data_IF_444997874357
#
_entry.id   IF_444997874357
#
_cell.length_a   1.000
_cell.length_b   1.000
_cell.length_c   1.000
_cell.angle_alpha   90.00
_cell.angle_beta   90.00
_cell.angle_gamma   90.00
#
_symmetry.space_group_name_H-M   'P 1'
#
loop_
_entity.id
_entity.type
_entity.pdbx_description
1 polymer ?
#
# COMPACT_ATOMS: atom_id res chain seq x y z
N UNK A 1 17.84 -13.79 30.69
CA UNK A 1 17.92 -15.78 30.06
C UNK A 1 17.29 -16.27 29.64
N UNK A 2 17.46 -16.94 28.34
CA UNK A 2 16.94 -17.40 27.32
C UNK A 2 16.84 -18.79 27.62
N UNK A 3 16.04 -19.66 26.71
CA UNK A 3 16.07 -21.24 27.07
C UNK A 3 16.16 -21.73 25.27
N UNK A 4 16.34 -20.55 24.81
CA UNK A 4 16.76 -20.78 23.10
C UNK A 4 18.43 -21.78 22.92
N UNK A 5 18.42 -22.90 22.78
CA UNK A 5 19.81 -23.20 22.25
C UNK A 5 20.69 -23.13 20.80
N UNK A 6 20.24 -21.96 20.65
CA UNK A 6 20.87 -20.90 19.51
C UNK A 6 22.12 -19.91 20.06
N UNK A 7 23.15 -19.92 19.40
CA UNK A 7 24.13 -18.95 19.76
C UNK A 7 23.49 -17.74 19.73
N UNK A 8 24.17 -16.80 20.64
CA UNK A 8 23.69 -15.28 21.01
C UNK A 8 23.38 -14.22 19.89
N UNK A 9 24.15 -14.19 19.20
CA UNK A 9 24.22 -13.40 18.26
C UNK A 9 23.13 -13.28 17.13
N UNK A 10 22.56 -15.21 17.15
CA UNK A 10 21.02 -15.14 16.07
C UNK A 10 19.75 -15.12 17.21
N UNK A 11 20.10 -15.04 18.07
CA UNK A 11 19.69 -14.75 19.71
C UNK A 11 18.77 -13.09 19.20
N UNK A 12 19.76 -12.36 19.46
CA UNK A 12 19.78 -10.85 19.50
C UNK A 12 19.28 -10.49 17.94
N UNK A 13 19.78 -11.16 16.97
CA UNK A 13 19.10 -10.96 15.84
C UNK A 13 17.92 -11.24 15.50
N UNK A 14 17.50 -12.22 16.27
CA UNK A 14 15.90 -12.38 15.89
C UNK A 14 14.79 -11.52 17.01
N UNK A 15 15.52 -11.00 18.15
CA UNK A 15 14.76 -10.30 19.05
C UNK A 15 15.24 -8.52 18.68
N UNK A 16 15.63 -8.21 17.09
CA UNK A 16 15.83 -7.11 16.87
C UNK A 16 15.01 -6.91 15.78
N UNK A 17 14.16 -8.34 15.04
CA UNK A 17 13.50 -8.22 14.54
C UNK A 17 12.20 -7.82 14.73
N UNK A 18 11.94 -8.44 15.95
CA UNK A 18 10.53 -7.53 16.72
C UNK A 18 10.18 -6.44 16.38
N UNK A 19 11.17 -4.99 16.10
CA UNK A 19 11.17 -3.83 16.61
C UNK A 19 9.98 -3.58 14.84
N UNK A 20 10.58 -4.31 13.74
CA UNK A 20 9.92 -4.57 12.36
C UNK A 20 8.89 -4.89 12.58
N UNK A 21 8.63 -5.95 13.10
CA UNK A 21 7.15 -6.66 13.14
C UNK A 21 6.20 -5.23 13.83
N UNK A 22 7.04 -5.04 14.92
CA UNK A 22 5.88 -3.60 15.58
C UNK A 22 5.48 -2.48 14.85
N UNK A 23 6.79 -2.32 13.79
CA UNK A 23 6.10 -1.01 12.99
C UNK A 23 5.19 -1.46 11.88
N UNK A 24 5.14 -2.50 11.53
CA UNK A 24 3.93 -3.18 10.59
C UNK A 24 2.65 -2.89 10.74
N UNK A 25 2.66 -3.85 12.43
CA UNK A 25 1.55 -3.85 13.14
C UNK A 25 1.21 -2.32 13.17
N UNK A 26 2.05 -1.22 13.60
CA UNK A 26 1.35 0.13 13.84
C UNK A 26 0.76 0.51 12.34
N UNK A 27 1.93 0.48 11.45
CA UNK A 27 1.21 0.71 9.64
C UNK A 27 0.11 0.40 9.70
N UNK A 28 -0.53 -1.06 9.89
CA UNK A 28 -1.76 -1.43 9.57
C UNK A 28 -2.81 -1.02 10.35
N UNK A 29 -2.64 -0.25 11.85
CA UNK A 29 -3.73 0.48 12.44
C UNK A 29 -3.61 1.13 12.43
N UNK A 30 -2.61 2.40 11.40
CA UNK A 30 -2.53 3.37 11.00
C UNK A 30 -3.34 4.21 10.06
N UNK A 31 -2.46 3.07 9.05
CA UNK A 31 -3.15 3.66 7.72
C UNK A 31 -3.90 2.73 7.13
N UNK A 32 -4.29 1.53 7.41
CA UNK A 32 -5.75 1.01 7.01
C UNK A 32 -6.81 0.45 8.19
N UNK A 33 -6.31 1.13 9.66
CA UNK A 33 -7.69 0.99 10.69
C UNK A 33 -7.77 -0.27 10.74
N UNK A 34 -7.29 -1.69 10.54
CA UNK A 34 -7.64 -2.73 10.47
C UNK A 34 -8.52 -3.41 12.09
N UNK A 35 -8.01 -2.30 13.13
CA UNK A 35 -8.55 -2.50 14.54
C UNK A 35 -10.08 -1.80 14.53
N UNK A 36 -10.44 -1.18 13.11
CA UNK A 36 -11.67 -0.91 13.26
C UNK A 36 -13.07 -2.04 13.01
N UNK A 37 -13.02 -2.99 13.35
CA UNK A 37 -14.04 -4.16 13.17
C UNK A 37 -15.25 -3.74 14.15
N UNK A 38 -16.20 -2.86 13.23
CA UNK A 38 -17.87 -2.36 13.55
C UNK A 38 -19.07 -3.27 13.17
N UNK A 39 -18.73 -4.21 12.81
CA UNK A 39 -19.89 -4.98 12.39
C UNK A 39 -20.68 -5.81 13.32
N UNK A 40 -21.55 -5.93 13.34
CA UNK A 40 -22.60 -6.95 14.50
C UNK A 40 -22.77 -8.34 14.10
N UNK A 41 -21.84 -8.84 13.21
CA UNK A 41 -21.74 -9.88 13.40
C UNK A 41 -20.03 -10.39 13.46
N UNK A 42 -19.39 -11.88 14.21
CA UNK A 42 -18.43 -11.92 13.81
C UNK A 42 -17.64 -12.40 12.60
N UNK A 43 -18.92 -13.10 11.78
CA UNK A 43 -18.45 -13.53 10.41
C UNK A 43 -18.49 -11.89 9.27
N UNK A 44 -18.71 -10.90 9.85
CA UNK A 44 -18.28 -9.55 9.03
C UNK A 44 -17.39 -8.92 9.53
N UNK A 45 -17.13 -9.03 10.51
CA UNK A 45 -15.55 -8.58 11.14
C UNK A 45 -14.75 -9.37 11.02
N UNK A 46 -15.11 -10.82 10.60
CA UNK A 46 -13.68 -11.60 9.54
C UNK A 46 -13.47 -10.65 8.44
N UNK A 47 -14.28 -10.73 7.52
CA UNK A 47 -14.59 -10.27 6.16
C UNK A 47 -14.04 -8.68 5.96
N UNK A 48 -13.69 -8.06 7.05
CA UNK A 48 -14.09 -6.52 7.29
C UNK A 48 -12.16 -6.81 7.33
N UNK A 49 -11.84 -7.47 8.66
CA UNK A 49 -10.44 -8.21 8.47
C UNK A 49 -9.33 -8.14 7.36
N UNK A 50 -10.00 -9.50 6.06
CA UNK A 50 -9.33 -9.93 5.69
C UNK A 50 -9.47 -8.43 4.47
N UNK A 51 -10.70 -8.18 4.30
CA UNK A 51 -10.22 -6.77 3.20
C UNK A 51 -9.28 -5.81 3.56
N UNK A 52 -9.50 -5.72 4.89
CA UNK A 52 -7.98 -4.22 5.65
C UNK A 52 -6.38 -5.34 5.25
N UNK A 53 -6.16 -6.47 5.22
CA UNK A 53 -5.36 -7.40 4.73
C UNK A 53 -4.69 -7.16 3.34
N UNK A 54 -5.66 -7.28 2.76
CA UNK A 54 -5.54 -6.92 1.26
C UNK A 54 -5.42 -5.87 1.16
N UNK A 55 -6.12 -4.76 1.67
CA UNK A 55 -5.57 -3.27 1.51
C UNK A 55 -4.28 -2.75 2.01
N UNK A 56 -4.07 -4.03 3.11
CA UNK A 56 -2.54 -3.59 3.51
C UNK A 56 -1.65 -4.36 2.22
N UNK A 57 -1.86 -4.98 1.85
CA UNK A 57 -0.86 -5.86 1.03
C UNK A 57 -0.73 -5.59 -0.54
N UNK A 58 -1.65 -4.81 -1.40
CA UNK A 58 -1.89 -3.58 -2.13
C UNK A 58 -1.01 -2.80 -2.00
N UNK A 59 -1.32 -1.87 -0.49
CA UNK A 59 -0.31 -1.12 -0.35
C UNK A 59 0.86 -1.02 -0.29
N UNK A 60 1.51 -2.34 0.00
CA UNK A 60 2.82 -2.48 0.57
C UNK A 60 3.29 -3.16 -1.59
N UNK A 61 2.56 -3.53 -2.06
CA UNK A 61 2.74 -3.71 -3.33
C UNK A 61 3.06 -2.72 -4.63
N UNK A 62 2.31 -1.71 -4.12
CA UNK A 62 2.25 -0.20 -4.98
C UNK A 62 3.46 0.31 -4.68
N UNK A 63 3.95 0.06 -2.73
CA UNK A 63 5.54 0.99 -2.36
C UNK A 63 6.62 0.55 -3.38
N UNK A 64 6.42 -0.66 -3.24
CA UNK A 64 7.91 -1.67 -3.35
C UNK A 64 8.00 -2.03 -5.11
N UNK A 65 6.56 -1.85 -5.72
CA UNK A 65 6.85 -2.21 -7.41
C UNK A 65 6.23 -0.83 -8.54
N UNK A 66 5.99 0.04 -7.92
CA UNK A 66 5.09 1.38 -8.48
C UNK A 66 5.46 2.23 -7.95
N UNK A 67 6.34 2.71 -7.18
CA UNK A 67 6.60 4.13 -6.86
C UNK A 67 8.06 4.60 -7.03
N UNK A 68 8.35 5.57 -7.14
CA UNK A 68 9.81 6.16 -8.20
C UNK A 68 10.62 6.37 -6.76
N UNK A 69 12.10 6.55 -6.56
CA UNK A 69 12.98 6.24 -5.89
C UNK A 69 12.68 7.40 -4.47
N UNK A 70 12.00 9.14 -5.42
CA UNK A 70 11.74 10.30 -3.96
C UNK A 70 11.01 9.89 -3.41
N UNK A 71 10.19 8.76 -3.45
CA UNK A 71 9.15 8.52 -2.36
C UNK A 71 8.96 6.92 -2.24
N UNK A 72 9.99 6.34 -2.43
CA UNK A 72 9.74 4.52 -2.28
C UNK A 72 9.83 4.40 -0.45
N UNK A 73 10.37 5.49 -0.18
CA UNK A 73 10.68 5.17 1.97
C UNK A 73 9.43 6.05 2.18
N UNK A 74 8.22 6.19 1.77
CA UNK A 74 6.94 6.77 2.10
C UNK A 74 6.35 5.84 3.07
N UNK A 75 6.12 6.17 4.38
CA UNK A 75 4.75 5.23 4.98
C UNK A 75 4.02 5.54 4.07
N UNK A 76 3.36 3.81 4.43
CA UNK A 76 1.54 3.25 4.16
C UNK A 76 0.59 4.60 4.35
N UNK A 77 1.27 4.80 5.59
CA UNK A 77 0.35 6.38 5.44
C UNK A 77 -0.08 7.54 4.83
N UNK A 78 1.47 7.69 4.56
CA UNK A 78 1.71 8.89 3.39
C UNK A 78 1.84 8.53 2.01
N UNK A 79 1.94 7.76 1.88
CA UNK A 79 1.11 7.35 0.44
C UNK A 79 -0.35 7.32 0.20
N UNK A 80 -1.24 6.76 1.42
CA UNK A 80 -2.26 6.81 1.38
C UNK A 80 -3.04 8.38 1.33
N UNK A 81 -2.44 9.26 1.92
CA UNK A 81 -3.14 10.80 2.02
C UNK A 81 -2.37 11.46 0.95
N UNK A 82 -1.28 11.16 0.48
CA UNK A 82 -0.78 12.01 -0.68
C UNK A 82 -1.27 11.58 -2.16
N UNK A 83 -1.38 10.43 -2.23
CA UNK A 83 -2.05 9.59 -3.27
C UNK A 83 -3.17 9.19 -3.29
N UNK A 84 -3.65 8.60 -2.57
CA UNK A 84 -5.37 7.90 -2.16
C UNK A 84 -6.35 8.88 -2.09
N UNK A 85 -6.04 9.91 -1.29
CA UNK A 85 -7.06 10.61 -0.61
C UNK A 85 -6.69 11.88 -1.81
N UNK A 86 -6.66 11.94 -2.76
CA UNK A 86 -6.84 13.38 -3.58
C UNK A 86 -7.77 13.99 -3.97
N UNK A 87 -8.76 14.66 -3.57
CA UNK A 87 -9.72 15.15 -4.32
C UNK A 87 -9.28 15.21 -6.10
N UNK A 88 -10.16 14.98 -6.80
CA UNK A 88 -10.38 15.19 -8.11
C UNK A 88 -11.67 16.07 -8.24
N UNK A 89 -12.07 16.93 -8.98
CA UNK A 89 -13.12 17.35 -10.23
C UNK A 89 -12.99 16.37 -11.47
N UNK A 90 -14.26 16.04 -11.51
CA UNK A 90 -14.74 15.43 -12.75
C UNK A 90 -14.83 16.21 -13.66
N UNK A 91 -14.39 16.53 -15.04
CA UNK A 91 -14.97 17.27 -16.15
C UNK A 91 -14.73 16.85 -17.48
N UNK A 92 -16.02 16.06 -17.63
CA UNK A 92 -16.93 15.36 -18.72
C UNK A 92 -16.45 16.24 -20.13
N UNK A 93 -15.60 16.27 -21.23
CA UNK A 93 -16.09 16.60 -22.11
C UNK A 93 -16.81 15.31 -23.09
N UNK A 94 -17.80 15.64 -24.41
CA UNK A 94 -18.20 15.10 -25.55
C UNK A 94 -17.82 13.45 -25.77
N UNK A 95 -16.08 13.91 -25.66
CA UNK A 95 -15.84 12.22 -26.38
C UNK A 95 -14.42 11.80 -24.89
N UNK A 96 -13.92 12.64 -24.12
CA UNK A 96 -13.75 11.84 -23.04
C UNK A 96 -14.07 12.82 -21.55
N UNK A 97 -13.84 11.77 -20.41
CA UNK A 97 -13.60 11.89 -19.51
C UNK A 97 -12.32 12.65 -18.55
N UNK A 98 -12.49 13.19 -17.81
CA UNK A 98 -10.70 13.62 -17.00
C UNK A 98 -11.14 14.29 -15.82
N UNK A 99 -10.20 13.33 -14.99
CA UNK A 99 -10.07 13.62 -13.61
C UNK A 99 -8.81 14.96 -13.52
N UNK A 100 -9.42 15.89 -13.20
CA UNK A 100 -8.49 17.46 -13.03
C UNK A 100 -8.25 17.06 -10.97
N UNK A 101 -7.06 16.65 -10.52
CA UNK A 101 -6.32 16.57 -9.06
C UNK A 101 -5.76 17.88 -8.94
N UNK A 102 -5.53 18.53 -7.74
CA UNK A 102 -4.93 19.32 -7.35
C UNK A 102 -3.53 19.04 -7.88
N UNK A 103 -2.66 20.00 -8.58
CA UNK A 103 -1.45 19.83 -9.03
C UNK A 103 -0.40 19.77 -7.12
N UNK A 104 -0.83 20.61 -6.62
CA UNK A 104 -0.20 21.01 -5.00
C UNK A 104 -0.08 19.68 -4.22
N UNK A 105 -1.48 18.87 -4.38
CA UNK A 105 -1.34 17.84 -3.82
C UNK A 105 0.26 16.78 -4.05
N UNK A 106 -0.07 16.37 -5.88
CA UNK A 106 0.95 15.48 -6.13
C UNK A 106 1.78 15.90 -7.62
N UNK A 107 2.62 16.12 -7.38
CA UNK A 107 3.52 16.72 -9.11
C UNK A 107 2.94 16.02 -9.83
N UNK A 108 2.78 16.55 -11.39
CA UNK A 108 2.17 15.61 -12.54
C UNK A 108 3.12 14.62 -12.63
N UNK A 109 4.33 14.63 -12.86
CA UNK A 109 5.68 14.02 -13.58
C UNK A 109 5.91 13.02 -12.30
N UNK A 110 5.21 13.18 -11.10
CA UNK A 110 5.52 11.86 -9.82
C UNK A 110 4.01 11.00 -10.15
N UNK A 111 3.29 11.47 -10.96
CA UNK A 111 2.23 10.76 -10.86
C UNK A 111 2.40 10.13 -11.79
N UNK A 112 2.37 10.50 -13.40
CA UNK A 112 2.66 9.91 -14.85
C UNK A 112 3.89 8.94 -14.07
N UNK A 113 4.95 9.29 -13.15
CA UNK A 113 5.83 7.94 -13.46
C UNK A 113 4.96 6.83 -12.65
N UNK A 114 4.57 7.01 -11.86
CA UNK A 114 3.68 5.82 -10.82
C UNK A 114 2.58 5.00 -11.95
N UNK A 115 2.32 5.86 -12.47
CA UNK A 115 1.23 5.26 -13.89
C UNK A 115 1.98 4.73 -14.66
N UNK A 116 3.10 5.03 -15.28
CA UNK A 116 4.08 4.21 -15.87
C UNK A 116 4.52 2.75 -15.47
N UNK A 117 5.32 3.09 -14.12
CA UNK A 117 5.25 1.84 -13.57
C UNK A 117 4.41 0.96 -13.08
N UNK A 118 3.19 1.28 -12.94
CA UNK A 118 1.86 0.37 -12.72
C UNK A 118 2.04 -0.49 -14.25
N UNK A 119 1.88 0.42 -15.66
CA UNK A 119 1.71 -0.32 -16.61
C UNK A 119 2.71 -1.32 -16.38
N UNK A 120 3.59 -1.20 -16.36
CA UNK A 120 4.85 -2.15 -16.65
C UNK A 120 4.78 -3.44 -15.91
N UNK A 121 3.93 -3.14 -15.09
CA UNK A 121 3.45 -4.63 -14.27
C UNK A 121 2.31 -5.70 -14.70
N UNK A 122 1.74 -5.16 -16.08
CA UNK A 122 0.73 -6.15 -16.86
C UNK A 122 1.56 -7.22 -17.82
N UNK A 123 1.10 -8.59 -17.18
CA UNK A 123 1.97 -9.45 -18.25
C UNK A 123 1.84 -9.05 -19.87
N UNK A 124 2.62 -9.29 -21.03
CA UNK A 124 2.48 -9.07 -22.20
C UNK A 124 1.65 -9.55 -22.83
N UNK A 125 0.81 -9.10 -23.64
CA UNK A 125 -0.67 -9.38 -24.30
C UNK A 125 -0.08 -11.00 -25.08
N UNK A 126 -0.67 -11.75 -24.06
CA UNK A 126 -0.54 -13.46 -24.72
C UNK A 126 -0.52 -13.25 -26.69
N UNK A 127 0.25 -14.57 -27.05
CA UNK A 127 -0.01 -14.62 -28.71
C UNK A 127 -1.42 -14.84 -29.01
N UNK A 128 -1.78 -13.82 -30.09
CA UNK A 128 -3.32 -13.87 -31.07
C UNK A 128 -3.45 -15.09 -31.18
N UNK A 129 -4.66 -15.89 -30.64
CA UNK A 129 -5.34 -16.98 -31.36
C UNK A 129 -4.79 -16.96 -32.95
N UNK A 130 -4.35 -18.33 -33.53
CA UNK A 130 -4.04 -18.91 -34.90
C UNK A 130 -5.05 -18.87 -35.52
#
# INVERSE_FOLDING_TARGET
MTNLSRPTERVVAFYNQRGTAEQWIKEGKNAINWTRLSCRSFAGNAVRLQLHALAYNLGNFLRTLATPEPIKAWSLTSLREKLIKIGARLVSHGRYVAFQMAEVAVPRMLFAEILRLIAELRPPPGPAPA
#
